data_IF_074006587871
#
_entry.id   IF_074006587871
#
_cell.length_a   1.000
_cell.length_b   1.000
_cell.length_c   1.000
_cell.angle_alpha   90.00
_cell.angle_beta   90.00
_cell.angle_gamma   90.00
#
_symmetry.space_group_name_H-M   'P 1'
#
loop_
_entity.id
_entity.type
_entity.pdbx_description
1 polymer ?
#
# COMPACT_ATOMS: atom_id res chain seq x y z
N UNK A 1 5.39 -9.70 -0.24
CA UNK A 1 5.35 -9.13 1.12
C UNK A 1 4.02 -9.38 1.73
N UNK A 2 2.92 -8.64 1.41
CA UNK A 2 1.45 -9.32 1.81
C UNK A 2 1.49 -10.20 2.13
N UNK A 3 1.57 -11.75 1.15
CA UNK A 3 1.09 -12.82 1.61
C UNK A 3 1.85 -13.03 2.67
N UNK A 4 3.12 -12.85 3.15
CA UNK A 4 3.95 -12.79 4.15
C UNK A 4 3.20 -12.40 5.45
N UNK A 5 2.89 -11.00 4.81
CA UNK A 5 2.38 -10.36 6.67
C UNK A 5 1.03 -10.94 6.66
N UNK A 6 0.38 -11.55 6.00
CA UNK A 6 -0.95 -12.22 6.28
C UNK A 6 -1.16 -13.69 6.68
N UNK A 7 0.37 -14.36 6.42
CA UNK A 7 0.83 -15.69 7.42
C UNK A 7 1.22 -15.22 8.67
N UNK A 8 2.05 -13.80 8.87
CA UNK A 8 2.66 -13.81 10.38
C UNK A 8 1.17 -13.64 11.16
N UNK A 9 0.01 -13.16 10.41
CA UNK A 9 -1.30 -12.39 11.17
C UNK A 9 -2.07 -13.52 11.61
N UNK A 10 -1.75 -14.38 10.61
CA UNK A 10 -2.63 -16.22 11.10
C UNK A 10 -2.02 -16.75 12.14
N UNK A 11 -1.02 -16.77 12.25
CA UNK A 11 -0.16 -17.55 12.89
C UNK A 11 -0.17 -16.43 14.46
N UNK A 12 -0.05 -15.40 14.50
CA UNK A 12 -0.48 -14.46 15.78
C UNK A 12 -1.94 -14.83 16.08
N UNK A 13 -2.62 -14.49 14.98
CA UNK A 13 -4.32 -15.25 15.70
C UNK A 13 -4.37 -16.41 16.18
N UNK A 14 -3.91 -17.54 15.75
CA UNK A 14 -3.84 -18.92 16.07
C UNK A 14 -3.48 -18.87 17.60
N UNK A 15 -2.66 -17.79 18.04
CA UNK A 15 -2.14 -17.71 19.54
C UNK A 15 -3.02 -16.95 20.46
N UNK A 16 -3.52 -15.88 20.39
CA UNK A 16 -4.40 -15.10 20.54
C UNK A 16 -5.84 -14.88 20.53
N UNK A 17 -6.39 -15.82 19.44
CA UNK A 17 -7.82 -15.69 18.57
C UNK A 17 -8.14 -16.83 17.81
N UNK A 18 -8.20 -17.79 19.01
CA UNK A 18 -8.62 -19.12 18.17
C UNK A 18 -9.75 -19.90 17.35
N UNK A 19 -10.66 -18.49 18.00
CA UNK A 19 -12.18 -18.80 17.55
C UNK A 19 -11.79 -18.52 15.98
N UNK A 20 -11.01 -16.89 15.54
CA UNK A 20 -11.13 -16.26 14.71
C UNK A 20 -10.09 -16.70 13.56
N UNK A 21 -9.13 -18.01 14.08
CA UNK A 21 -8.02 -18.45 13.60
C UNK A 21 -8.88 -19.60 12.68
N UNK A 22 -9.66 -20.13 13.54
CA UNK A 22 -10.66 -21.47 12.92
C UNK A 22 -11.45 -20.82 11.82
N UNK A 23 -12.44 -19.60 11.89
CA UNK A 23 -13.22 -19.56 11.24
C UNK A 23 -12.25 -18.80 10.30
N UNK A 24 -11.37 -18.11 9.56
CA UNK A 24 -10.58 -17.74 9.25
C UNK A 24 -9.43 -18.25 8.56
N UNK A 25 -8.99 -19.77 8.59
CA UNK A 25 -8.16 -20.20 8.68
C UNK A 25 -7.32 -20.20 7.28
N UNK A 26 -7.05 -19.46 6.47
CA UNK A 26 -6.23 -19.13 5.27
C UNK A 26 -6.15 -17.88 4.98
N UNK A 27 -5.55 -17.23 4.39
CA UNK A 27 -4.89 -15.95 3.72
C UNK A 27 -6.41 -15.52 2.82
N UNK A 28 -6.91 -16.74 1.83
CA UNK A 28 -7.68 -16.30 1.55
C UNK A 28 -9.15 -15.75 1.80
N UNK A 29 -9.85 -16.26 2.87
CA UNK A 29 -10.34 -15.94 3.92
C UNK A 29 -10.16 -14.57 4.52
N UNK A 30 -9.11 -14.71 4.98
CA UNK A 30 -9.22 -13.31 5.40
C UNK A 30 -8.67 -11.87 4.32
N UNK A 31 -8.47 -12.04 3.08
CA UNK A 31 -8.67 -11.43 2.18
C UNK A 31 -10.20 -11.01 1.49
N UNK A 32 -11.09 -12.29 1.79
CA UNK A 32 -12.32 -12.08 1.59
C UNK A 32 -12.82 -11.42 2.45
N UNK A 33 -12.52 -11.06 4.03
CA UNK A 33 -12.95 -10.24 5.02
C UNK A 33 -12.74 -8.87 4.56
N UNK A 34 -11.67 -8.90 4.07
CA UNK A 34 -10.89 -7.31 3.84
C UNK A 34 -11.59 -6.76 2.57
N UNK A 35 -11.97 -7.82 1.47
CA UNK A 35 -12.60 -6.87 0.81
C UNK A 35 -14.25 -6.97 1.51
N UNK A 36 -14.93 -7.24 2.18
CA UNK A 36 -16.51 -7.13 2.14
C UNK A 36 -16.02 -5.82 3.05
N UNK A 37 -15.10 -5.80 3.74
CA UNK A 37 -14.79 -4.57 4.60
C UNK A 37 -14.49 -3.15 3.27
N UNK A 38 -13.98 -2.95 2.28
CA UNK A 38 -14.00 -2.21 1.10
C UNK A 38 -15.64 -2.41 0.61
N UNK A 39 -16.37 -2.62 0.71
CA UNK A 39 -17.59 -2.69 0.19
C UNK A 39 -18.21 -1.78 1.27
N UNK A 40 -18.32 -2.26 2.28
CA UNK A 40 -19.07 -1.69 4.03
C UNK A 40 -18.30 -0.45 4.05
N UNK A 41 -17.75 -0.35 4.20
CA UNK A 41 -15.98 1.14 4.14
C UNK A 41 -15.92 1.77 3.05
N UNK A 42 -16.54 2.33 2.01
CA UNK A 42 -16.09 2.76 0.94
C UNK A 42 -15.48 4.09 1.40
N UNK A 43 -15.87 5.03 2.41
CA UNK A 43 -15.07 6.02 3.33
C UNK A 43 -13.43 6.07 3.27
N UNK A 44 -12.60 4.80 3.32
CA UNK A 44 -11.52 4.65 3.72
C UNK A 44 -11.00 3.72 2.94
N UNK A 45 -11.24 3.63 1.62
CA UNK A 45 -10.76 3.27 0.23
C UNK A 45 -9.46 3.61 0.02
N UNK A 46 -8.99 4.89 0.60
CA UNK A 46 -7.61 5.48 0.47
C UNK A 46 -7.17 5.05 1.55
N UNK A 47 -7.61 4.24 2.77
CA UNK A 47 -6.55 4.21 3.93
C UNK A 47 -6.73 2.79 4.05
N UNK A 48 -5.55 1.94 3.52
CA UNK A 48 -5.10 0.38 3.98
C UNK A 48 -5.13 -0.09 5.26
N UNK A 49 -4.75 0.73 5.78
CA UNK A 49 -4.24 0.83 6.77
C UNK A 49 -5.70 0.49 8.14
N UNK A 50 -6.32 1.65 8.09
CA UNK A 50 -8.05 1.76 8.48
C UNK A 50 -8.70 0.30 7.90
N UNK A 51 -8.63 -0.09 6.75
CA UNK A 51 -9.16 -1.08 6.12
C UNK A 51 -9.41 -2.19 6.71
N UNK A 52 -7.53 -2.25 7.20
CA UNK A 52 -7.14 -3.82 7.95
C UNK A 52 -7.53 -3.78 8.82
N UNK A 53 -7.58 -3.11 9.80
CA UNK A 53 -7.42 -3.17 11.09
C UNK A 53 -9.36 -3.12 11.50
N UNK A 54 -10.41 -2.48 10.43
CA UNK A 54 -11.74 -2.54 10.98
C UNK A 54 -12.17 -3.93 10.50
N UNK A 55 -11.13 -4.85 9.14
CA UNK A 55 -11.29 -6.13 8.66
C UNK A 55 -10.95 -7.32 9.63
N UNK A 56 -9.87 -7.05 10.13
CA UNK A 56 -9.40 -8.09 11.52
C UNK A 56 -10.65 -7.58 12.65
N UNK A 57 -10.88 -5.95 13.03
CA UNK A 57 -12.13 -6.19 14.20
C UNK A 57 -13.39 -6.99 13.88
N UNK A 58 -13.29 -6.71 12.37
CA UNK A 58 -14.84 -7.76 12.10
C UNK A 58 -14.91 -8.90 12.16
N UNK A 59 -13.85 -9.63 11.85
CA UNK A 59 -13.32 -10.72 11.94
C UNK A 59 -13.21 -11.85 13.30
N UNK A 60 -12.86 -10.49 14.50
CA UNK A 60 -12.83 -10.92 15.33
C UNK A 60 -14.21 -11.10 16.20
N UNK A 61 -15.28 -10.48 15.80
CA UNK A 61 -16.29 -10.07 15.98
C UNK A 61 -16.83 -11.21 15.56
N UNK A 62 -17.08 -11.21 14.46
CA UNK A 62 -17.80 -12.83 14.09
C UNK A 62 -17.51 -13.65 14.23
N UNK A 63 -16.36 -13.98 14.89
CA UNK A 63 -15.88 -15.32 15.72
C UNK A 63 -15.76 -15.57 16.89
N UNK A 64 -16.68 -14.62 17.93
CA UNK A 64 -16.69 -14.43 18.99
C UNK A 64 -15.67 -14.08 20.04
N UNK A 65 -14.11 -13.60 19.63
CA UNK A 65 -13.12 -12.82 20.34
C UNK A 65 -13.32 -11.53 20.65
N UNK A 66 -12.15 -11.39 21.55
CA UNK A 66 -12.16 -10.24 21.81
C UNK A 66 -12.30 -9.05 20.66
N UNK A 67 -12.60 -7.97 20.07
CA UNK A 67 -12.26 -7.42 19.49
C UNK A 67 -11.30 -5.89 19.63
N UNK A 68 -10.94 -5.97 21.06
CA UNK A 68 -9.68 -5.67 21.10
C UNK A 68 -7.98 -6.00 20.75
N UNK A 69 -8.18 -6.99 20.51
CA UNK A 69 -6.95 -7.39 19.86
C UNK A 69 -7.16 -7.48 18.40
N UNK A 70 -7.79 -6.01 17.72
CA UNK A 70 -7.48 -5.31 16.75
C UNK A 70 -6.49 -5.01 15.96
N UNK A 71 -5.84 -3.85 17.60
CA UNK A 71 -4.92 -3.21 17.29
C UNK A 71 -3.40 -4.18 17.27
N UNK A 72 -3.67 -4.50 18.19
CA UNK A 72 -2.28 -5.81 18.24
C UNK A 72 -2.21 -6.73 17.31
N UNK A 73 -3.16 -6.95 16.52
CA UNK A 73 -3.20 -7.79 15.76
C UNK A 73 -2.79 -7.27 14.37
N UNK A 74 -3.18 -6.19 14.02
CA UNK A 74 -2.38 -4.97 12.95
C UNK A 74 -1.29 -4.53 13.21
N UNK A 75 -1.03 -4.58 14.38
CA UNK A 75 0.69 -3.94 14.46
C UNK A 75 1.55 -5.01 14.42
N UNK A 76 1.42 -6.50 14.49
CA UNK A 76 2.14 -7.63 14.21
C UNK A 76 1.78 -7.60 12.25
N UNK A 77 0.77 -7.50 11.35
CA UNK A 77 0.71 -7.32 10.68
C UNK A 77 1.50 -6.39 9.56
N UNK A 78 1.51 -4.86 10.33
CA UNK A 78 1.71 -3.98 9.89
C UNK A 78 3.54 -3.80 10.09
N UNK A 79 4.28 -4.35 10.88
CA UNK A 79 5.40 -4.79 11.18
C UNK A 79 6.11 -5.51 9.98
N UNK A 80 5.26 -6.32 9.57
CA UNK A 80 5.81 -7.33 8.78
C UNK A 80 5.74 -6.95 7.40
N UNK A 81 4.81 -5.81 7.42
CA UNK A 81 4.86 -5.34 6.06
C UNK A 81 5.57 -4.00 5.15
N UNK A 82 6.45 -3.67 6.26
CA UNK A 82 7.44 -2.97 6.44
C UNK A 82 8.80 -3.85 6.13
N UNK A 83 8.59 -4.82 5.94
CA UNK A 83 10.03 -5.76 5.52
C UNK A 83 9.94 -6.44 4.40
N UNK A 84 10.43 -5.20 3.66
CA UNK A 84 10.16 -5.36 2.03
C UNK A 84 11.62 -5.66 1.28
N UNK A 85 10.96 -6.49 0.74
CA UNK A 85 12.57 -7.23 -0.59
C UNK A 85 12.32 -6.54 -1.43
N UNK A 86 13.78 -5.27 -1.85
CA UNK A 86 13.40 -5.18 -3.17
C UNK A 86 14.02 -5.75 -4.19
N UNK A 87 13.41 -5.21 -5.48
CA UNK A 87 14.11 -5.98 -6.78
C UNK A 87 15.84 -5.97 -6.64
N UNK A 88 16.63 -6.25 -7.32
CA UNK A 88 18.34 -6.20 -7.28
C UNK A 88 18.47 -4.82 -8.31
N UNK A 89 17.65 -4.36 -8.58
CA UNK A 89 17.95 -3.87 -9.49
C UNK A 89 17.35 -1.81 -9.06
N UNK A 90 16.67 -1.81 -7.79
CA UNK A 90 15.34 -1.17 -7.15
C UNK A 90 16.82 0.24 -6.92
N UNK A 91 17.52 -0.42 -5.96
CA UNK A 91 18.22 0.41 -5.31
C UNK A 91 19.47 1.29 -6.75
N UNK A 92 19.97 0.66 -7.46
CA UNK A 92 20.76 1.48 -8.51
C UNK A 92 20.21 2.20 -9.27
N UNK A 93 18.68 2.02 -9.79
CA UNK A 93 17.79 2.68 -10.16
C UNK A 93 17.27 3.99 -9.47
N UNK A 94 17.35 3.77 -8.65
CA UNK A 94 16.80 5.33 -7.62
C UNK A 94 17.97 5.44 -7.00
N UNK A 95 18.92 5.26 -6.84
CA UNK A 95 20.41 6.06 -6.63
C UNK A 95 20.56 6.92 -7.87
N UNK A 96 20.64 6.31 -9.34
CA UNK A 96 21.04 6.95 -10.41
C UNK A 96 20.01 8.16 -10.75
N UNK A 97 18.71 7.82 -10.33
CA UNK A 97 17.52 8.98 -10.77
C UNK A 97 17.24 9.86 -9.72
N UNK A 98 17.87 9.99 -8.69
CA UNK A 98 17.83 10.95 -6.96
C UNK A 98 18.92 11.77 -7.26
N UNK A 99 19.98 11.26 -8.02
CA UNK A 99 21.39 12.19 -8.30
C UNK A 99 20.87 13.19 -9.69
N UNK A 100 19.83 12.96 -10.57
CA UNK A 100 19.91 13.75 -11.70
C UNK A 100 18.88 14.79 -11.44
N UNK A 101 17.54 13.67 -10.93
CA UNK A 101 15.78 14.41 -10.82
C UNK A 101 15.82 14.59 -9.42
N UNK A 102 14.75 15.52 -8.74
CA UNK A 102 13.98 15.57 -7.69
C UNK A 102 12.49 14.02 -7.71
N UNK A 103 12.74 13.09 -7.05
CA UNK A 103 12.25 11.95 -7.02
C UNK A 103 11.29 12.05 -5.76
N UNK A 104 9.75 11.74 -6.20
CA UNK A 104 8.91 11.61 -5.30
C UNK A 104 8.36 10.26 -5.71
N UNK A 105 7.66 9.48 -4.04
CA UNK A 105 7.29 8.71 -3.54
C UNK A 105 5.68 8.82 -4.22
N UNK A 106 4.54 7.83 -4.45
CA UNK A 106 3.64 8.42 -4.54
C UNK A 106 2.29 6.73 -4.41
N UNK A 107 2.21 6.30 -3.12
CA UNK A 107 1.45 5.35 -2.82
C UNK A 107 0.55 5.25 -2.63
N UNK A 108 -0.24 3.88 -3.02
CA UNK A 108 -1.52 4.07 -2.57
C UNK A 108 -1.35 2.80 -1.51
N UNK A 109 -0.54 2.47 -0.89
CA UNK A 109 0.38 1.07 -0.29
C UNK A 109 0.33 1.80 1.44
N UNK A 110 0.57 1.15 2.43
CA UNK A 110 1.02 1.43 3.77
C UNK A 110 1.90 0.91 3.98
N UNK A 111 3.43 0.64 2.98
CA UNK A 111 4.74 0.34 3.43
C UNK A 111 4.99 2.13 3.61
N UNK A 112 6.17 1.87 4.64
CA UNK A 112 6.75 3.67 4.81
C UNK A 112 8.15 3.83 4.09
N UNK A 113 8.71 4.49 3.16
CA UNK A 113 9.43 4.85 2.58
C UNK A 113 11.01 4.77 3.11
N UNK A 114 10.68 5.35 4.66
CA UNK A 114 12.01 5.80 5.71
C UNK A 114 11.89 4.21 6.56
N UNK A 115 10.86 3.51 6.99
CA UNK A 115 10.66 2.10 7.26
C UNK A 115 11.66 1.39 6.69
N UNK A 116 11.11 1.28 5.42
CA UNK A 116 11.74 0.07 3.98
C UNK A 116 12.87 0.51 4.21
N UNK A 117 13.85 2.19 4.24
CA UNK A 117 15.09 2.42 4.05
C UNK A 117 15.27 2.79 2.97
N UNK A 118 14.47 3.37 1.91
CA UNK A 118 14.91 4.14 0.68
C UNK A 118 14.51 5.84 0.65
N UNK A 119 14.09 5.94 1.82
CA UNK A 119 13.36 7.50 2.18
C UNK A 119 14.25 8.12 1.05
N UNK A 120 15.49 8.08 1.63
CA UNK A 120 16.61 9.05 1.59
C UNK A 120 16.88 9.30 -0.25
N UNK A 121 16.23 8.85 -0.94
CA UNK A 121 15.98 8.55 -2.47
C UNK A 121 14.97 9.68 -2.69
N UNK A 122 14.07 10.06 -1.89
CA UNK A 122 12.84 10.83 -2.34
C UNK A 122 12.75 12.14 -1.52
N UNK A 123 12.57 12.84 -2.58
CA UNK A 123 12.31 14.57 -1.55
C UNK A 123 11.13 14.53 -1.20
N UNK A 124 9.86 13.91 -1.85
CA UNK A 124 8.78 14.02 -1.10
C UNK A 124 8.39 12.39 -1.14
N UNK A 125 7.45 12.59 -0.40
CA UNK A 125 6.18 10.91 -0.22
C UNK A 125 4.88 11.48 0.26
N UNK A 126 4.08 10.94 -0.99
CA UNK A 126 3.01 11.00 -0.44
C UNK A 126 1.85 9.81 -0.59
N UNK A 127 1.80 9.36 0.98
CA UNK A 127 0.76 8.27 0.59
C UNK A 127 -0.89 8.87 -0.05
N UNK A 128 -1.36 8.06 0.01
CA UNK A 128 -2.95 7.80 -0.35
C UNK A 128 -3.58 8.13 0.91
N UNK A 129 -2.95 7.40 2.22
CA UNK A 129 -3.71 7.47 3.68
C UNK A 129 -3.30 8.97 3.95
N UNK A 130 -2.39 9.91 4.19
CA UNK A 130 -2.38 10.76 4.59
C UNK A 130 -3.17 11.96 3.92
N UNK A 131 -2.48 11.71 2.26
CA UNK A 131 -3.51 12.71 1.56
C UNK A 131 -4.93 12.62 1.20
N UNK A 132 -5.83 11.55 1.50
CA UNK A 132 -7.17 11.32 2.15
C UNK A 132 -7.58 10.75 0.35
N UNK A 133 -7.10 10.42 -0.30
CA UNK A 133 -7.62 10.18 -1.89
C UNK A 133 -6.22 8.67 -2.50
N UNK A 134 -6.39 7.92 -3.48
CA UNK A 134 -5.97 7.30 -3.76
C UNK A 134 -5.46 6.96 -5.32
N UNK A 135 -4.26 6.48 -6.38
CA UNK A 135 -4.22 6.70 -7.23
C UNK A 135 -5.75 5.86 -7.64
N UNK A 136 -6.35 6.12 -9.07
CA UNK A 136 -6.23 6.94 -9.88
C UNK A 136 -6.58 8.39 -9.83
N UNK A 137 -7.17 8.81 -8.99
CA UNK A 137 -7.82 10.34 -8.81
C UNK A 137 -6.74 11.12 -9.24
N UNK A 138 -6.41 11.83 -9.71
CA UNK A 138 -5.59 13.12 -10.51
C UNK A 138 -5.23 14.02 -9.45
N UNK A 139 -5.98 13.87 -8.61
CA UNK A 139 -5.32 15.23 -7.06
C UNK A 139 -4.20 14.32 -6.87
N UNK A 140 -4.08 13.26 -6.46
CA UNK A 140 -2.56 12.51 -6.18
C UNK A 140 -1.09 12.84 -6.56
N UNK A 141 -1.61 12.81 -8.13
CA UNK A 141 -0.33 12.94 -9.22
C UNK A 141 -0.05 14.42 -8.78
N UNK A 142 -1.07 15.48 -9.30
CA UNK A 142 -0.66 17.46 -9.30
C UNK A 142 -0.12 17.49 -8.14
N UNK A 143 -0.45 16.52 -7.27
CA UNK A 143 0.24 16.96 -5.21
C UNK A 143 1.63 16.61 -5.25
N UNK A 144 2.09 15.21 -6.23
CA UNK A 144 3.48 15.05 -6.45
C UNK A 144 4.03 16.22 -7.07
N UNK A 145 3.99 16.47 -8.16
CA UNK A 145 4.30 17.68 -9.15
C UNK A 145 3.92 19.12 -8.26
N UNK A 146 3.14 19.48 -7.65
CA UNK A 146 3.12 20.49 -6.69
C UNK A 146 4.28 20.33 -6.10
N UNK A 147 4.52 19.42 -4.80
CA UNK A 147 5.77 19.43 -4.20
C UNK A 147 6.81 19.61 -4.68
N UNK A 148 6.88 19.62 -5.52
CA UNK A 148 8.09 19.57 -6.48
C UNK A 148 8.92 21.23 -7.47
N UNK A 149 7.28 21.76 -7.24
CA UNK A 149 6.65 23.20 -7.27
C UNK A 149 7.18 23.34 -9.70
N UNK A 150 6.85 22.34 -9.82
CA UNK A 150 6.61 21.75 -11.39
C UNK A 150 5.53 21.50 -11.96
N UNK A 151 5.17 21.78 -13.21
CA UNK A 151 3.98 21.56 -13.82
C UNK A 151 3.66 19.59 -13.94
N UNK A 152 2.63 19.19 -14.06
CA UNK A 152 2.61 17.83 -14.43
C UNK A 152 2.75 17.12 -15.84
N UNK A 153 3.00 18.01 -16.54
CA UNK A 153 3.45 17.82 -17.92
C UNK A 153 4.99 17.74 -18.20
N UNK A 154 5.71 18.08 -17.10
CA UNK A 154 6.89 17.73 -16.76
C UNK A 154 7.28 16.86 -15.92
N UNK A 155 6.60 16.13 -15.29
CA UNK A 155 6.72 15.04 -14.61
C UNK A 155 6.72 13.60 -15.41
N UNK A 156 7.37 13.25 -15.58
CA UNK A 156 7.48 11.49 -16.09
C UNK A 156 6.86 10.18 -14.53
N UNK A 157 6.22 9.92 -14.80
CA UNK A 157 5.51 8.84 -13.98
C UNK A 157 6.22 7.47 -13.74
N UNK A 158 6.35 6.75 -12.90
CA UNK A 158 6.67 5.77 -13.32
C UNK A 158 6.04 3.77 -12.07
N UNK A 159 5.59 3.35 -13.06
CA UNK A 159 4.97 2.25 -11.95
C UNK A 159 4.70 0.98 -12.43
N UNK A 160 4.03 0.16 -11.93
CA UNK A 160 3.89 -1.22 -12.55
C UNK A 160 2.42 -1.84 -12.64
N UNK A 161 1.25 -0.53 -12.04
CA UNK A 161 0.00 -0.94 -12.49
C UNK A 161 -0.42 0.06 -13.69
N UNK A 162 -0.41 -0.56 -14.86
CA UNK A 162 -1.18 -0.27 -15.82
C UNK A 162 -2.24 0.92 -15.89
N UNK A 163 -3.08 0.76 -15.21
CA UNK A 163 -4.46 1.67 -14.67
C UNK A 163 -4.36 2.73 -13.83
N UNK A 164 -3.53 2.33 -12.74
CA UNK A 164 -4.02 2.98 -11.39
C UNK A 164 -2.29 3.84 -11.95
N UNK A 165 -1.34 3.53 -12.41
CA UNK A 165 0.18 4.17 -12.76
C UNK A 165 0.15 4.85 -13.75
N UNK A 166 -0.40 4.39 -15.05
CA UNK A 166 0.24 4.72 -16.66
C UNK A 166 -1.40 5.45 -16.72
N UNK A 167 -1.83 5.02 -17.06
CA UNK A 167 -3.41 5.52 -17.80
C UNK A 167 -3.70 6.90 -17.05
N UNK A 168 -3.50 6.43 -15.26
CA UNK A 168 -4.01 8.02 -14.49
C UNK A 168 -3.36 8.84 -14.77
N UNK A 169 -1.27 8.48 -14.62
CA UNK A 169 -0.42 9.58 -14.73
C UNK A 169 -0.61 10.40 -15.97
N UNK A 170 -1.19 9.76 -17.24
CA UNK A 170 -1.20 10.47 -18.62
C UNK A 170 -2.73 11.13 -18.23
N UNK A 171 -3.92 10.55 -17.32
CA UNK A 171 -5.32 11.44 -17.42
C UNK A 171 -4.90 12.79 -17.05
N UNK A 172 -3.71 12.48 -15.45
CA UNK A 172 -3.23 13.76 -14.99
C UNK A 172 -2.58 14.79 -15.63
N UNK A 173 -2.31 14.57 -16.57
CA UNK A 173 -1.19 15.88 -17.49
C UNK A 173 0.25 15.13 -17.55
N UNK A 174 0.46 13.97 -16.76
CA UNK A 174 1.45 13.56 -16.82
C UNK A 174 2.14 12.68 -18.50
N UNK A 175 3.67 12.57 -18.26
CA UNK A 175 4.06 11.63 -18.76
C UNK A 175 4.47 10.57 -17.91
N UNK A 176 4.00 8.91 -18.94
CA UNK A 176 4.15 7.83 -18.03
C UNK A 176 4.72 6.86 -18.46
N UNK A 177 5.46 5.61 -17.87
CA UNK A 177 6.17 4.87 -18.13
C UNK A 177 5.64 3.33 -17.34
N UNK A 178 5.41 2.61 -17.83
CA UNK A 178 4.86 1.35 -16.90
C UNK A 178 5.92 0.41 -17.35
N UNK A 179 5.94 -0.32 -16.01
CA UNK A 179 6.79 -1.14 -15.89
C UNK A 179 5.94 -2.35 -15.56
N UNK A 180 6.69 -3.33 -16.65
CA UNK A 180 5.73 -4.68 -16.70
C UNK A 180 6.80 -5.70 -16.98
N UNK A 181 7.49 -5.91 -15.39
CA UNK A 181 8.57 -6.54 -15.52
C UNK A 181 8.22 -8.60 -15.35
N UNK A 182 6.96 -8.63 -15.94
CA UNK A 182 6.17 -10.56 -16.16
C UNK A 182 5.92 -10.38 -17.39
N UNK A 183 5.89 -9.26 -18.62
CA UNK A 183 5.46 -9.59 -20.05
C UNK A 183 4.41 -9.55 -19.95
N UNK A 184 3.16 -9.25 -19.20
CA UNK A 184 1.97 -9.61 -19.54
C UNK A 184 1.68 -8.79 -20.68
N UNK A 185 1.21 -9.36 -21.52
CA UNK A 185 0.60 -9.12 -22.99
C UNK A 185 -0.63 -8.34 -23.03
#
# INVERSE_FOLDING_TARGET
TITRAEGVLLQWLGEHAPATATLYSDTAALRAIRNQMVSLRPDLRHDLSALRRESIRLALTQAGDDAALAEPAFDVFFSERQRVELFEDAHPALAFLSQRYPVVAVSNGNADVHRVGIGHYFKASISAQEFGVAKPDPRIFHAAASAMGVEPHEVLHVGDDATLDALAAITAGMQAVWLNPAQQA
#
